data_IF_666336077577
#
_entry.id   IF_666336077577
#
_cell.length_a   1.000
_cell.length_b   1.000
_cell.length_c   1.000
_cell.angle_alpha   90.00
_cell.angle_beta   90.00
_cell.angle_gamma   90.00
#
_symmetry.space_group_name_H-M   'P 1'
#
loop_
_entity.id
_entity.type
_entity.pdbx_description
1 polymer ?
#
# COMPACT_ATOMS: atom_id res chain seq x y z
N UNK A 1 0.79 13.71 6.70
CA UNK A 1 1.57 13.37 4.99
C UNK A 1 0.74 12.18 5.07
N UNK A 2 0.15 11.66 3.15
CA UNK A 2 -0.63 10.53 3.68
C UNK A 2 0.03 9.78 2.09
N UNK A 3 0.05 8.37 2.67
CA UNK A 3 0.48 7.31 1.43
C UNK A 3 -0.51 6.71 1.39
N UNK A 4 -0.70 6.65 -0.07
CA UNK A 4 -1.24 5.19 -0.63
C UNK A 4 -0.79 4.46 -1.39
N UNK A 5 -1.00 2.99 -0.93
CA UNK A 5 -0.26 1.91 -1.45
C UNK A 5 -1.21 0.81 -2.32
N UNK A 6 -1.26 0.92 -3.65
CA UNK A 6 -2.19 -0.17 -4.21
C UNK A 6 -1.73 -1.52 -4.36
N UNK A 7 -2.44 -2.35 -4.12
CA UNK A 7 -2.69 -3.44 -3.66
C UNK A 7 -3.35 -4.26 -4.81
N UNK A 8 -2.92 -5.70 -5.42
CA UNK A 8 -3.17 -6.07 -6.34
C UNK A 8 -3.46 -7.82 -5.55
N UNK A 9 -3.16 -7.85 -4.52
CA UNK A 9 -2.99 -9.25 -4.37
C UNK A 9 -1.91 -10.17 -4.71
N UNK A 10 -0.73 -9.75 -5.44
CA UNK A 10 0.34 -10.46 -5.86
C UNK A 10 1.43 -10.20 -5.03
N UNK A 11 2.31 -11.45 -4.89
CA UNK A 11 3.74 -11.41 -3.68
C UNK A 11 4.24 -9.74 -4.07
N UNK A 12 4.34 -9.72 -5.41
CA UNK A 12 4.93 -8.50 -5.31
C UNK A 12 4.55 -6.94 -4.42
N UNK A 13 2.83 -6.66 -4.84
CA UNK A 13 2.09 -6.17 -4.00
C UNK A 13 2.16 -6.57 -2.71
N UNK A 14 2.46 -7.74 -2.16
CA UNK A 14 2.78 -7.83 -0.34
C UNK A 14 3.72 -7.02 -0.13
N UNK A 15 5.26 -7.18 -0.87
CA UNK A 15 6.13 -6.50 -0.90
C UNK A 15 6.30 -5.18 -0.54
N UNK A 16 5.74 -4.40 -1.63
CA UNK A 16 5.62 -3.12 -1.64
C UNK A 16 4.95 -2.58 -0.41
N UNK A 17 3.89 -3.03 -0.05
CA UNK A 17 2.91 -2.81 1.22
C UNK A 17 3.95 -2.64 2.91
N UNK A 18 5.04 -4.17 2.65
CA UNK A 18 5.51 -4.11 3.62
C UNK A 18 6.99 -2.81 3.58
N UNK A 19 7.20 -2.24 2.75
CA UNK A 19 8.28 -1.08 2.48
C UNK A 19 7.09 -0.10 3.00
N UNK A 20 5.87 0.33 2.48
CA UNK A 20 4.99 1.25 2.88
C UNK A 20 4.83 1.65 4.00
N UNK A 21 4.54 0.56 4.82
CA UNK A 21 4.38 0.45 5.53
C UNK A 21 5.27 1.11 6.74
N UNK A 22 7.06 0.38 6.89
CA UNK A 22 8.24 0.93 7.07
C UNK A 22 8.01 2.24 7.32
N UNK A 23 7.73 2.59 5.73
CA UNK A 23 8.21 3.97 5.41
C UNK A 23 6.95 4.92 6.41
N UNK A 24 5.97 4.57 5.84
CA UNK A 24 4.83 5.61 6.90
C UNK A 24 4.92 5.77 8.51
N UNK A 25 5.68 4.39 8.66
CA UNK A 25 6.14 4.39 10.55
C UNK A 25 7.04 5.54 10.32
N UNK A 26 8.32 5.65 10.11
CA UNK A 26 9.39 6.18 9.67
C UNK A 26 8.71 8.16 9.85
N UNK A 27 7.57 8.10 9.04
CA UNK A 27 7.37 9.29 8.65
C UNK A 27 5.93 10.14 9.17
N UNK A 28 5.40 8.55 10.31
CA UNK A 28 4.16 9.52 10.76
C UNK A 28 3.18 9.40 9.84
N UNK A 29 3.00 8.42 9.24
CA UNK A 29 2.13 9.20 8.11
C UNK A 29 0.80 8.04 7.90
N UNK A 30 -0.08 8.47 7.62
CA UNK A 30 -1.61 7.93 7.60
C UNK A 30 -1.08 7.30 6.33
N UNK A 31 -1.64 6.02 5.91
CA UNK A 31 -1.51 4.89 5.12
C UNK A 31 -3.26 4.00 4.69
N UNK A 32 -2.97 4.16 3.62
CA UNK A 32 -4.43 4.27 2.66
C UNK A 32 -4.09 3.17 1.74
N UNK A 33 -4.93 2.09 2.05
CA UNK A 33 -4.97 0.78 0.94
C UNK A 33 -6.11 1.10 -0.33
N UNK A 34 -5.48 0.77 -1.32
CA UNK A 34 -6.39 1.14 -2.62
C UNK A 34 -6.48 -0.61 -3.54
N UNK A 35 -7.29 -1.47 -3.66
CA UNK A 35 -7.46 -2.28 -4.39
C UNK A 35 -8.56 -2.03 -5.37
N UNK A 36 -8.00 -1.96 -7.10
CA UNK A 36 -8.59 -1.88 -7.77
C UNK A 36 -8.98 -3.18 -8.47
N UNK A 37 -10.73 -3.35 -8.42
CA UNK A 37 -11.93 -4.73 -8.81
C UNK A 37 -11.91 -4.54 -10.17
N UNK A 38 -11.18 -4.84 -10.91
CA UNK A 38 -12.20 -4.61 -12.47
C UNK A 38 -13.41 -5.56 -12.70
N UNK A 39 -14.52 -4.53 -12.67
CA UNK A 39 -15.78 -5.30 -13.45
C UNK A 39 -15.78 -5.34 -15.08
N UNK A 40 -16.22 -6.67 -15.65
CA UNK A 40 -16.57 -6.65 -17.10
C UNK A 40 -17.66 -5.94 -17.48
#
# INVERSE_FOLDING_TARGET
MNILVPIDGSKYSDNALNIAIEYAKAKNAEKYLLNVIFKP
#
